data_IF_269298579332
#
_entry.id   IF_269298579332
#
_cell.length_a   1.000
_cell.length_b   1.000
_cell.length_c   1.000
_cell.angle_alpha   90.00
_cell.angle_beta   90.00
_cell.angle_gamma   90.00
#
_symmetry.space_group_name_H-M   'P 1'
#
loop_
_entity.id
_entity.type
_entity.pdbx_description
1 polymer ?
#
# COMPACT_ATOMS: atom_id res chain seq x y z
N UNK A 1 4.16 31.10 3.21
CA UNK A 1 4.68 29.69 2.90
C UNK A 1 3.85 28.94 3.93
N UNK A 2 2.43 27.59 3.72
CA UNK A 2 2.22 27.08 4.39
C UNK A 2 3.51 25.99 4.87
N UNK A 3 3.65 25.53 6.29
CA UNK A 3 4.49 24.92 7.23
C UNK A 3 4.31 23.31 6.33
N UNK A 4 5.34 22.65 5.93
CA UNK A 4 4.77 21.27 5.57
C UNK A 4 4.51 20.45 7.48
N UNK A 5 3.95 20.20 7.17
CA UNK A 5 3.49 19.13 8.51
C UNK A 5 4.26 17.93 8.29
N UNK A 6 5.05 17.58 7.92
CA UNK A 6 5.78 16.37 7.62
C UNK A 6 7.59 17.54 8.01
N UNK A 7 8.04 16.98 8.61
CA UNK A 7 9.39 17.40 9.38
C UNK A 7 10.65 16.88 9.31
N UNK A 8 10.46 15.29 9.29
CA UNK A 8 11.38 14.02 9.49
C UNK A 8 12.24 14.07 7.86
N UNK A 9 13.78 14.65 8.08
CA UNK A 9 14.68 13.83 7.12
C UNK A 9 15.00 12.64 7.92
N UNK A 10 15.16 11.68 6.60
CA UNK A 10 15.76 10.81 6.29
C UNK A 10 16.34 10.27 5.54
N UNK A 11 17.53 9.35 5.12
CA UNK A 11 18.44 8.94 4.39
C UNK A 11 17.41 8.53 3.34
N UNK A 12 17.46 9.06 1.70
CA UNK A 12 16.36 8.66 0.72
C UNK A 12 17.15 7.11 0.52
N UNK A 13 18.61 7.14 0.52
CA UNK A 13 18.69 5.37 -0.07
C UNK A 13 18.64 5.03 -1.27
N UNK A 14 18.15 5.81 -2.27
CA UNK A 14 17.39 5.34 -3.24
C UNK A 14 18.35 5.33 -5.03
N UNK A 15 18.92 3.54 -4.52
CA UNK A 15 20.13 3.06 -5.53
C UNK A 15 19.46 3.24 -6.87
N UNK A 16 18.31 2.19 -7.06
CA UNK A 16 18.13 2.02 -8.05
C UNK A 16 16.84 2.78 -8.93
N UNK A 17 17.18 3.99 -8.44
CA UNK A 17 16.50 5.44 -9.25
C UNK A 17 16.58 5.03 -10.55
N UNK A 18 17.83 5.45 -10.79
CA UNK A 18 17.76 5.74 -12.57
C UNK A 18 18.12 4.41 -12.90
N UNK A 19 17.77 3.09 -12.38
CA UNK A 19 17.60 1.40 -12.73
C UNK A 19 16.54 1.15 -13.66
N UNK A 20 15.93 0.85 -15.03
CA UNK A 20 15.14 0.42 -15.72
C UNK A 20 14.37 -0.81 -15.15
N UNK A 21 13.58 -1.04 -14.73
CA UNK A 21 13.04 -2.42 -14.36
C UNK A 21 12.82 -3.72 -15.14
N UNK A 22 13.42 -4.65 -15.19
CA UNK A 22 14.26 -5.69 -15.46
C UNK A 22 13.14 -7.01 -14.78
N UNK A 23 12.40 -7.65 -16.08
CA UNK A 23 11.51 -8.77 -16.21
C UNK A 23 12.32 -9.43 -15.56
N UNK A 24 11.78 -10.57 -14.67
CA UNK A 24 12.66 -11.82 -14.72
C UNK A 24 12.02 -13.01 -15.04
N UNK A 25 12.68 -13.78 -15.11
CA UNK A 25 12.67 -15.25 -15.80
C UNK A 25 11.46 -16.00 -15.11
N UNK A 26 10.66 -16.75 -15.52
CA UNK A 26 9.63 -17.19 -15.20
C UNK A 26 9.58 -17.84 -13.98
N UNK A 27 9.13 -17.62 -12.68
CA UNK A 27 9.73 -18.91 -11.56
C UNK A 27 8.99 -20.01 -12.07
N UNK A 28 9.28 -21.16 -11.60
CA UNK A 28 8.59 -22.63 -11.71
C UNK A 28 7.39 -22.53 -11.23
N UNK A 29 7.15 -22.00 -10.07
CA UNK A 29 5.66 -22.17 -8.54
C UNK A 29 5.83 -20.65 -8.52
N UNK A 30 4.06 -20.75 -8.42
CA UNK A 30 3.68 -19.30 -7.61
C UNK A 30 3.05 -19.07 -6.62
N UNK A 31 2.71 -18.65 -5.15
CA UNK A 31 1.60 -18.85 -4.33
C UNK A 31 1.06 -17.91 -4.37
N UNK A 32 0.12 -17.98 -4.33
CA UNK A 32 -1.03 -16.85 -4.17
C UNK A 32 -2.09 -17.16 -2.88
N UNK A 33 -1.72 -15.97 -2.06
CA UNK A 33 -2.37 -16.11 -0.57
C UNK A 33 -3.62 -15.01 -0.45
N UNK A 34 -5.07 -15.78 -0.32
CA UNK A 34 -5.81 -15.62 -0.22
C UNK A 34 -6.45 -13.83 0.47
N UNK A 35 -5.66 -13.54 1.43
CA UNK A 35 -5.33 -12.09 2.02
C UNK A 35 -4.76 -10.98 1.08
N UNK A 36 -4.19 -11.16 0.48
CA UNK A 36 -3.71 -10.29 -0.37
C UNK A 36 -4.05 -8.87 -0.81
N UNK A 37 -5.31 -8.15 0.45
CA UNK A 37 -6.26 -7.30 0.27
C UNK A 37 -6.30 -7.21 2.10
N UNK A 38 -6.79 -5.78 2.23
CA UNK A 38 -7.82 -5.30 3.33
C UNK A 38 -9.12 -5.52 3.62
N UNK A 39 -9.41 -6.45 4.53
CA UNK A 39 -11.36 -7.18 4.46
C UNK A 39 -11.16 -8.56 4.49
N UNK A 40 -12.02 -9.14 4.42
CA UNK A 40 -12.22 -10.70 4.48
C UNK A 40 -11.70 -11.62 3.05
N UNK A 41 -10.81 -12.76 3.60
CA UNK A 41 -9.69 -13.43 2.41
C UNK A 41 -10.76 -13.89 1.53
N UNK A 42 -10.24 -13.75 0.30
CA UNK A 42 -10.56 -14.25 -1.42
C UNK A 42 -11.01 -15.66 -0.92
N UNK A 43 -12.02 -16.39 -1.98
CA UNK A 43 -12.45 -18.03 -1.48
C UNK A 43 -11.77 -18.47 -2.76
N UNK A 44 -11.26 -19.13 -2.87
CA UNK A 44 -10.87 -20.47 -3.86
C UNK A 44 -11.59 -20.73 -4.59
N UNK A 45 -12.09 -20.68 -6.04
CA UNK A 45 -12.55 -21.37 -7.27
C UNK A 45 -12.57 -22.70 -7.98
N UNK A 46 -11.12 -22.76 -7.57
CA UNK A 46 -10.41 -23.97 -8.52
C UNK A 46 -9.92 -25.02 -7.68
N UNK A 47 -9.62 -26.17 -8.15
CA UNK A 47 -9.50 -26.88 -7.37
C UNK A 47 -7.85 -27.80 -8.01
N UNK A 48 -7.11 -28.50 -6.91
CA UNK A 48 -5.95 -29.25 -7.03
C UNK A 48 -6.11 -30.06 -8.43
N UNK A 49 -4.95 -29.95 -9.54
CA UNK A 49 -5.29 -30.54 -11.05
C UNK A 49 -5.63 -29.81 -11.29
N UNK A 50 -6.26 -28.40 -11.34
CA UNK A 50 -7.01 -27.60 -12.55
C UNK A 50 -5.35 -27.09 -12.97
N UNK A 51 -5.98 -26.70 -14.44
CA UNK A 51 -5.48 -25.99 -15.45
C UNK A 51 -5.56 -24.40 -15.36
N UNK A 52 -5.20 -23.45 -15.37
CA UNK A 52 -5.32 -22.08 -15.35
C UNK A 52 -4.69 -21.25 -16.07
N UNK A 53 -5.21 -20.39 -16.69
CA UNK A 53 -3.99 -19.10 -17.51
C UNK A 53 -3.82 -17.88 -16.75
N UNK A 54 -3.00 -17.36 -16.95
CA UNK A 54 -2.94 -15.74 -16.91
C UNK A 54 -3.72 -14.94 -16.85
N UNK A 55 -4.12 -14.75 -15.57
CA UNK A 55 -5.35 -13.35 -15.76
C UNK A 55 -6.70 -14.07 -15.36
N UNK A 56 -6.57 -15.51 -15.27
CA UNK A 56 -7.95 -16.24 -15.04
C UNK A 56 -8.34 -16.02 -13.47
N UNK A 57 -9.76 -15.89 -13.43
CA UNK A 57 -10.16 -15.94 -11.85
C UNK A 57 -10.21 -17.26 -11.57
N UNK A 58 -9.56 -16.99 -10.57
CA UNK A 58 -8.90 -18.43 -8.89
C UNK A 58 -9.24 -18.00 -7.88
N UNK A 59 -9.75 -17.25 -7.62
CA UNK A 59 -10.29 -16.89 -6.36
C UNK A 59 -11.59 -15.73 -6.33
N UNK A 60 -12.79 -15.99 -5.96
CA UNK A 60 -13.74 -14.78 -6.03
C UNK A 60 -13.27 -13.94 -4.47
N UNK A 61 -14.06 -12.76 -4.78
CA UNK A 61 -14.06 -12.20 -3.34
C UNK A 61 -15.38 -12.25 -2.12
N UNK A 62 -15.14 -12.59 -1.15
CA UNK A 62 -15.95 -12.73 0.33
C UNK A 62 -15.83 -11.53 0.84
N UNK A 63 -17.64 -11.83 1.43
CA UNK A 63 -17.89 -10.28 2.12
C UNK A 63 -17.65 -8.86 1.79
N UNK A 64 -17.69 -7.80 2.81
CA UNK A 64 -18.09 -6.52 2.52
C UNK A 64 -17.11 -5.89 1.56
N UNK A 65 -15.89 -6.39 1.97
CA UNK A 65 -14.57 -5.71 1.41
C UNK A 65 -13.42 -6.98 1.58
N UNK A 66 -13.38 -7.28 0.24
CA UNK A 66 -12.86 -8.24 -0.86
C UNK A 66 -11.94 -7.91 -2.15
N UNK A 67 -11.58 -8.88 -2.42
CA UNK A 67 -10.49 -8.64 -3.75
C UNK A 67 -10.27 -9.98 -4.48
N UNK A 68 -10.64 -10.43 -5.63
CA UNK A 68 -10.52 -11.52 -6.27
C UNK A 68 -9.19 -11.39 -6.57
N UNK A 69 -8.93 -12.92 -6.82
CA UNK A 69 -7.40 -13.38 -7.04
C UNK A 69 -7.30 -13.86 -8.33
N UNK A 70 -6.41 -13.44 -9.28
CA UNK A 70 -6.06 -14.03 -10.21
C UNK A 70 -4.66 -14.96 -10.60
N UNK A 71 -5.01 -15.95 -11.53
CA UNK A 71 -3.83 -16.65 -11.70
C UNK A 71 -2.41 -15.75 -12.28
N UNK A 72 -1.04 -15.95 -11.74
CA UNK A 72 -0.62 -15.06 -12.31
C UNK A 72 0.59 -15.55 -13.34
N UNK A 73 0.69 -17.14 -13.53
CA UNK A 73 1.02 -17.70 -14.62
C UNK A 73 -0.05 -19.09 -15.07
N UNK A 74 0.43 -19.42 -16.20
CA UNK A 74 0.02 -20.38 -16.87
C UNK A 74 0.29 -21.55 -16.05
N UNK A 75 -0.26 -22.76 -16.00
CA UNK A 75 -0.11 -23.94 -15.45
C UNK A 75 -0.94 -24.90 -14.54
N UNK A 76 -0.88 -25.49 -13.79
CA UNK A 76 -1.21 -26.62 -12.89
C UNK A 76 -1.89 -25.81 -11.63
N UNK A 77 -2.74 -26.09 -11.09
CA UNK A 77 -2.94 -26.19 -9.22
C UNK A 77 -2.51 -27.11 -8.65
N UNK A 78 -1.42 -27.28 -7.96
CA UNK A 78 -0.68 -28.55 -7.65
C UNK A 78 -1.25 -28.37 -6.08
N UNK A 79 -1.49 -27.70 -4.90
CA UNK A 79 -1.97 -27.13 -3.83
C UNK A 79 -2.93 -26.40 -3.53
N UNK A 80 -3.91 -26.54 -2.82
CA UNK A 80 -4.95 -25.51 -1.86
C UNK A 80 -4.79 -25.64 -0.62
N UNK A 81 -3.29 -25.22 -0.05
CA UNK A 81 -3.03 -25.01 1.24
C UNK A 81 -3.43 -23.57 2.73
N UNK A 82 -2.64 -24.08 3.73
CA UNK A 82 -2.50 -23.18 4.28
C UNK A 82 -0.98 -22.26 4.80
N UNK A 83 -0.83 -20.97 4.59
CA UNK A 83 0.31 -20.56 5.20
C UNK A 83 0.14 -19.35 6.44
N UNK A 84 1.00 -19.15 6.94
CA UNK A 84 1.35 -18.26 8.13
C UNK A 84 1.50 -16.53 7.64
N UNK A 85 0.46 -15.62 8.03
CA UNK A 85 0.92 -14.52 7.71
C UNK A 85 1.79 -13.65 8.31
N UNK A 86 3.21 -12.57 7.37
CA UNK A 86 3.27 -11.30 8.56
C UNK A 86 2.88 -11.02 9.57
N UNK A 87 1.27 -10.87 9.36
CA UNK A 87 0.69 -10.00 10.44
C UNK A 87 0.18 -11.12 11.54
N UNK A 88 0.82 -12.84 11.58
CA UNK A 88 0.19 -13.61 12.59
C UNK A 88 -1.16 -13.68 11.64
N UNK A 89 -1.53 -14.73 12.04
CA UNK A 89 -2.82 -16.18 11.65
C UNK A 89 -2.02 -16.97 10.62
N UNK A 90 -3.07 -17.36 9.87
CA UNK A 90 -3.24 -17.86 9.04
C UNK A 90 -4.06 -17.48 7.66
N UNK A 91 -3.66 -17.82 6.33
CA UNK A 91 -4.58 -17.49 5.23
C UNK A 91 -4.40 -19.12 4.40
N UNK A 92 -5.31 -18.99 3.38
CA UNK A 92 -5.45 -20.01 2.37
C UNK A 92 -4.53 -19.55 1.48
N UNK A 93 -4.27 -20.30 0.53
CA UNK A 93 -2.99 -19.84 -0.70
C UNK A 93 -3.24 -21.31 -1.68
N UNK A 94 -3.01 -20.52 -2.48
CA UNK A 94 -3.36 -21.40 -4.00
C UNK A 94 -1.57 -21.63 -4.72
N UNK A 95 -1.20 -22.74 -4.79
CA UNK A 95 0.26 -23.10 -5.20
C UNK A 95 -0.06 -23.38 -7.03
N UNK A 96 0.70 -23.06 -8.04
CA UNK A 96 0.27 -23.26 -9.35
C UNK A 96 1.77 -23.21 -9.62
N UNK A 97 2.46 -24.45 -10.49
CA UNK A 97 3.12 -24.60 -10.87
C UNK A 97 3.38 -24.13 -12.33
N UNK A 98 3.71 -23.64 -13.04
CA UNK A 98 3.99 -22.87 -14.16
C UNK A 98 4.38 -23.42 -15.44
N UNK A 99 3.89 -23.30 -16.44
CA UNK A 99 3.84 -24.45 -17.70
C UNK A 99 5.28 -23.91 -18.32
N UNK A 100 5.62 -22.55 -18.23
CA UNK A 100 6.80 -21.84 -18.57
C UNK A 100 5.97 -20.84 -20.50
N UNK A 101 4.91 -21.11 -20.48
CA UNK A 101 4.25 -20.44 -21.50
C UNK A 101 3.35 -19.09 -21.19
N UNK A 102 3.13 -18.70 -20.13
CA UNK A 102 2.41 -17.80 -20.04
C UNK A 102 1.39 -17.17 -20.76
N UNK A 103 0.59 -18.27 -21.22
CA UNK A 103 -0.65 -18.62 -22.06
C UNK A 103 -2.07 -17.35 -21.27
N UNK A 104 -2.55 -16.32 -21.78
CA UNK A 104 -3.18 -15.62 -21.19
C UNK A 104 -4.78 -16.35 -21.26
N UNK A 105 -5.40 -15.72 -20.47
CA UNK A 105 -6.77 -16.74 -20.31
C UNK A 105 -7.72 -16.22 -21.04
N UNK A 106 -8.64 -16.74 -22.13
CA UNK A 106 -9.62 -16.14 -23.32
C UNK A 106 -10.48 -14.92 -22.62
N UNK A 107 -10.76 -14.86 -21.41
CA UNK A 107 -11.68 -14.14 -21.24
C UNK A 107 -11.14 -12.43 -20.74
N UNK A 108 -9.73 -12.77 -21.17
CA UNK A 108 -8.92 -11.11 -20.68
C UNK A 108 -9.20 -10.18 -22.02
N UNK A 109 -9.70 -9.47 -21.84
CA UNK A 109 -10.32 -8.57 -22.97
C UNK A 109 -11.02 -7.43 -22.47
N UNK A 110 -10.68 -6.03 -22.82
CA UNK A 110 -11.12 -4.93 -22.02
C UNK A 110 -12.25 -5.11 -21.61
N UNK A 111 -12.58 -4.37 -20.52
CA UNK A 111 -14.23 -4.52 -20.47
C UNK A 111 -15.23 -3.26 -20.81
N UNK A 112 -16.16 -3.77 -20.85
CA UNK A 112 -16.95 -2.88 -21.60
C UNK A 112 -17.68 -1.69 -20.99
N UNK A 113 -17.37 -0.70 -20.96
CA UNK A 113 -17.80 0.42 -20.25
C UNK A 113 -18.66 1.48 -20.60
N UNK A 114 -20.00 1.77 -20.00
CA UNK A 114 -20.91 2.27 -20.36
C UNK A 114 -21.34 3.65 -19.71
N UNK A 115 -20.99 3.48 -17.99
CA UNK A 115 -21.61 4.22 -16.99
C UNK A 115 -20.53 4.16 -16.17
N UNK A 116 -20.80 4.58 -14.96
CA UNK A 116 -20.24 4.51 -13.64
C UNK A 116 -19.96 3.49 -13.05
N UNK A 117 -21.26 2.90 -12.79
CA UNK A 117 -21.71 1.57 -12.45
C UNK A 117 -20.68 0.25 -12.75
N UNK A 118 -20.54 0.00 -14.23
CA UNK A 118 -20.14 -0.63 -14.86
C UNK A 118 -18.37 -0.18 -14.84
N UNK A 119 -18.08 1.06 -15.15
CA UNK A 119 -16.76 1.37 -14.70
C UNK A 119 -16.31 1.04 -13.24
N UNK A 120 -16.88 0.97 -12.31
CA UNK A 120 -16.49 0.64 -11.02
C UNK A 120 -17.07 -1.48 -10.51
N UNK A 121 -17.27 -1.58 -11.33
CA UNK A 121 -17.57 -3.26 -11.73
C UNK A 121 -16.11 -3.97 -12.06
N UNK A 122 -15.76 -3.16 -13.25
CA UNK A 122 -14.82 -3.54 -13.88
C UNK A 122 -13.31 -3.20 -13.07
N UNK A 123 -13.41 -2.25 -12.54
CA UNK A 123 -12.21 -2.04 -11.18
C UNK A 123 -12.35 -2.72 -10.14
N UNK A 124 -13.49 -3.19 -9.60
CA UNK A 124 -13.67 -4.62 -8.85
C UNK A 124 -13.48 -5.78 -9.39
N UNK A 125 -13.87 -6.35 -11.01
CA UNK A 125 -13.10 -7.55 -11.39
C UNK A 125 -11.89 -7.71 -11.40
N UNK A 126 -11.12 -6.31 -11.99
CA UNK A 126 -9.87 -6.38 -12.21
C UNK A 126 -8.89 -6.84 -10.79
N UNK A 127 -9.42 -6.74 -9.53
CA UNK A 127 -8.59 -7.76 -8.46
C UNK A 127 -7.62 -6.29 -7.82
N UNK A 128 -7.99 -5.13 -8.40
CA UNK A 128 -6.98 -3.59 -7.97
C UNK A 128 -7.13 -3.44 -6.46
N UNK A 129 -6.18 -3.22 -5.80
CA UNK A 129 -5.92 -2.68 -4.18
C UNK A 129 -4.99 -1.59 -4.39
N UNK A 130 -5.29 -1.16 -3.34
CA UNK A 130 -4.50 0.25 -2.92
C UNK A 130 -2.88 0.20 -2.59
N UNK A 131 -2.22 -0.07 -3.89
CA UNK A 131 -0.53 -0.52 -3.86
C UNK A 131 0.58 0.25 -3.27
N UNK A 132 -0.30 1.32 -2.48
CA UNK A 132 1.05 2.16 -1.58
C UNK A 132 0.87 1.83 -0.20
N UNK A 133 0.76 0.62 0.13
CA UNK A 133 0.68 -0.34 1.30
C UNK A 133 -0.33 -0.83 2.07
N UNK A 134 -1.59 -0.10 2.06
CA UNK A 134 -2.99 -0.25 2.66
C UNK A 134 -3.75 -0.97 1.80
N UNK A 135 -3.03 -1.98 0.67
CA UNK A 135 -4.02 -2.67 0.28
C UNK A 135 -5.80 -2.85 0.45
N UNK A 136 -6.36 -1.70 0.48
CA UNK A 136 -7.78 -1.56 0.46
C UNK A 136 -7.81 -1.89 -0.93
N UNK A 137 -9.35 -2.15 -1.48
CA UNK A 137 -10.19 -2.94 -2.50
C UNK A 137 -10.12 -0.94 -3.36
N UNK A 138 -9.69 -1.19 -4.36
CA UNK A 138 -9.77 0.07 -5.36
C UNK A 138 -11.18 0.69 -5.69
N UNK A 139 -11.80 -0.19 -6.30
CA UNK A 139 -13.56 -0.13 -6.03
C UNK A 139 -14.26 0.46 -5.15
N UNK A 140 -14.03 -0.41 -3.72
CA UNK A 140 -14.55 0.61 -3.20
C UNK A 140 -14.36 2.00 -2.48
N UNK A 141 -12.49 2.08 -2.33
CA UNK A 141 -12.08 3.74 -2.49
C UNK A 141 -13.05 4.85 -3.48
N UNK A 142 -13.18 4.21 -4.75
CA UNK A 142 -13.57 5.21 -5.72
C UNK A 142 -14.87 5.26 -5.86
N UNK A 143 -16.11 4.20 -4.84
CA UNK A 143 -17.30 4.05 -4.49
C UNK A 143 -17.61 5.39 -3.32
N UNK A 144 -16.80 5.09 -2.40
CA UNK A 144 -17.01 6.27 -1.65
C UNK A 144 -17.19 7.87 -1.85
N UNK A 145 -16.68 8.05 -3.14
CA UNK A 145 -17.17 9.32 -3.48
C UNK A 145 -18.62 9.63 -4.50
N UNK A 146 -19.43 8.45 -4.67
CA UNK A 146 -20.72 8.34 -4.60
C UNK A 146 -21.90 8.88 -3.63
N UNK A 147 -21.02 9.06 -2.58
CA UNK A 147 -21.91 9.56 -1.24
C UNK A 147 -22.24 11.10 -1.42
N UNK A 148 -23.95 11.05 -1.60
CA UNK A 148 -24.40 12.09 -1.78
C UNK A 148 -24.23 13.51 -1.12
N UNK A 149 -23.76 13.28 0.32
CA UNK A 149 -23.33 14.17 1.05
C UNK A 149 -21.72 14.63 0.84
N UNK A 150 -20.76 14.01 -0.03
CA UNK A 150 -19.38 14.31 -0.21
C UNK A 150 -19.49 15.70 -1.21
N UNK A 151 -18.81 16.04 -1.79
CA UNK A 151 -18.14 17.02 -2.81
C UNK A 151 -16.77 16.67 -2.65
N UNK A 152 -16.44 16.30 -3.65
CA UNK A 152 -14.89 15.95 -4.20
C UNK A 152 -14.24 16.81 -5.24
N UNK A 153 -13.83 18.10 -4.79
CA UNK A 153 -13.17 18.95 -5.58
C UNK A 153 -11.70 18.69 -6.62
N UNK A 154 -10.93 17.45 -5.49
CA UNK A 154 -9.54 17.30 -5.63
C UNK A 154 -9.21 16.16 -5.58
N UNK A 155 -8.99 15.22 -6.72
CA UNK A 155 -8.22 13.71 -6.67
C UNK A 155 -6.44 14.23 -6.77
N UNK A 156 -6.09 13.44 -5.58
CA UNK A 156 -5.00 13.59 -5.38
C UNK A 156 -3.89 12.33 -5.45
N UNK A 157 -2.91 12.21 -7.05
CA UNK A 157 -2.51 11.12 -7.21
C UNK A 157 -1.31 10.92 -6.26
N UNK A 158 -1.07 10.00 -5.44
CA UNK A 158 -0.01 9.90 -4.46
C UNK A 158 1.07 9.49 -5.25
N UNK A 159 2.42 10.42 -5.94
CA UNK A 159 3.40 9.64 -6.36
C UNK A 159 4.43 10.07 -5.54
N UNK A 160 4.34 10.28 -4.34
CA UNK A 160 5.31 10.50 -2.82
C UNK A 160 6.87 9.67 -2.77
N UNK A 161 6.02 8.28 -3.13
CA UNK A 161 6.94 7.25 -2.69
C UNK A 161 7.90 7.88 -1.62
N UNK A 162 7.85 8.44 -0.32
CA UNK A 162 8.49 8.75 0.39
C UNK A 162 9.59 7.80 1.57
N UNK A 163 9.01 6.56 1.52
CA UNK A 163 10.00 5.53 1.92
C UNK A 163 11.80 4.98 1.77
N UNK A 164 12.92 5.33 2.44
CA UNK A 164 13.80 5.07 2.12
C UNK A 164 13.62 3.45 1.09
N UNK A 165 14.78 3.87 0.04
CA UNK A 165 14.99 2.48 -0.81
C UNK A 165 14.01 2.62 -1.94
N UNK A 166 12.80 2.51 -1.97
CA UNK A 166 11.47 2.15 -2.99
C UNK A 166 11.83 3.10 -3.65
N UNK A 167 11.79 2.46 -4.80
CA UNK A 167 11.60 3.23 -6.24
C UNK A 167 10.27 2.97 -7.29
N UNK A 168 10.05 1.55 -6.95
CA UNK A 168 8.54 0.81 -7.42
C UNK A 168 7.66 2.17 -8.28
N UNK A 169 7.04 3.37 -7.46
CA UNK A 169 6.17 4.02 -7.91
C UNK A 169 6.77 4.79 -8.89
N UNK A 170 8.68 5.27 -8.70
CA UNK A 170 9.12 6.19 -9.77
C UNK A 170 9.28 5.84 -10.94
N UNK A 171 9.44 4.29 -11.08
CA UNK A 171 9.66 3.57 -12.37
C UNK A 171 8.70 3.35 -12.84
N UNK A 172 7.53 3.30 -12.25
CA UNK A 172 6.02 3.22 -13.23
C UNK A 172 5.68 4.72 -13.29
N UNK A 173 6.20 6.03 -12.90
CA UNK A 173 5.87 7.26 -13.76
C UNK A 173 6.52 7.06 -14.98
N UNK A 174 8.33 6.63 -14.76
CA UNK A 174 9.24 6.92 -16.15
C UNK A 174 8.83 5.86 -17.40
N UNK A 175 8.43 4.53 -16.75
CA UNK A 175 8.11 3.50 -18.17
C UNK A 175 7.04 3.72 -18.74
N UNK A 176 5.56 4.10 -17.78
CA UNK A 176 4.13 3.96 -18.03
C UNK A 176 3.68 5.46 -17.75
N UNK A 177 4.09 6.56 -18.19
CA UNK A 177 3.46 7.72 -17.89
C UNK A 177 2.18 7.68 -19.07
N UNK A 178 1.93 7.22 -20.03
CA UNK A 178 0.40 7.25 -20.52
C UNK A 178 -0.74 6.49 -19.78
N UNK A 179 -0.06 5.10 -18.72
CA UNK A 179 -1.22 4.83 -18.27
C UNK A 179 -1.70 5.54 -16.85
N UNK A 180 -0.92 6.61 -16.60
CA UNK A 180 -1.38 7.34 -15.42
C UNK A 180 -2.19 8.12 -16.27
N UNK A 181 -1.96 9.01 -17.53
CA UNK A 181 -2.69 9.91 -18.29
C UNK A 181 -4.28 9.12 -18.64
N UNK A 182 -4.20 7.85 -18.93
CA UNK A 182 -5.13 7.21 -19.12
C UNK A 182 -6.54 6.73 -17.96
N UNK A 183 -5.50 6.56 -16.56
CA UNK A 183 -6.07 6.26 -15.65
C UNK A 183 -7.10 7.93 -15.10
N UNK A 184 -6.34 8.57 -15.39
CA UNK A 184 -6.84 10.67 -15.43
C UNK A 184 -8.25 10.73 -16.20
N UNK A 185 -8.33 10.27 -17.35
CA UNK A 185 -9.22 9.83 -18.31
C UNK A 185 -10.27 9.35 -17.75
N UNK A 186 -10.16 7.90 -17.05
CA UNK A 186 -11.46 6.85 -17.11
C UNK A 186 -12.07 7.84 -16.05
N UNK A 187 -11.27 7.98 -14.96
CA UNK A 187 -11.89 8.64 -13.57
C UNK A 187 -12.64 9.79 -14.06
N UNK A 188 -12.21 11.37 -15.19
CA UNK A 188 -12.66 11.84 -15.60
C UNK A 188 -14.30 11.39 -16.50
N UNK A 189 -13.76 10.30 -17.28
CA UNK A 189 -15.50 10.00 -18.07
C UNK A 189 -16.22 9.48 -17.29
N UNK A 190 -15.80 8.58 -16.31
CA UNK A 190 -16.81 7.63 -15.37
C UNK A 190 -17.26 8.33 -14.29
N UNK A 191 -16.65 8.98 -13.81
CA UNK A 191 -16.88 9.34 -12.44
C UNK A 191 -17.48 11.06 -12.60
N UNK A 192 -17.85 11.78 -13.99
CA UNK A 192 -17.82 13.17 -14.07
C UNK A 192 -19.12 13.32 -13.07
N UNK A 193 -20.10 12.70 -12.85
CA UNK A 193 -20.74 13.05 -12.17
C UNK A 193 -20.14 13.38 -10.45
N UNK A 194 -19.61 12.81 -9.99
CA UNK A 194 -19.06 12.41 -8.55
C UNK A 194 -17.49 13.53 -8.53
N UNK A 195 -17.10 13.62 -9.59
CA UNK A 195 -15.72 14.00 -9.50
C UNK A 195 -16.05 15.41 -10.60
N UNK A 196 -17.01 16.44 -10.64
CA UNK A 196 -17.31 17.41 -11.36
C UNK A 196 -16.33 18.59 -11.17
N UNK A 197 -15.69 19.51 -11.98
CA UNK A 197 -15.00 20.00 -11.48
C UNK A 197 -14.05 19.92 -10.86
N UNK A 198 -13.35 18.90 -10.50
CA UNK A 198 -12.29 18.36 -10.02
C UNK A 198 -11.03 18.68 -11.07
N UNK A 199 -10.06 19.07 -9.49
CA UNK A 199 -8.26 19.02 -9.93
C UNK A 199 -7.87 17.99 -9.49
N UNK A 200 -6.87 17.28 -10.37
CA UNK A 200 -6.29 16.22 -10.55
C UNK A 200 -4.85 16.50 -10.50
N UNK A 201 -3.94 16.33 -8.94
CA UNK A 201 -3.11 16.54 -8.41
C UNK A 201 -2.18 15.55 -8.30
N UNK A 202 -1.21 15.17 -9.10
CA UNK A 202 -0.30 14.43 -9.08
C UNK A 202 0.80 14.99 -8.13
N UNK A 203 1.24 14.64 -6.78
CA UNK A 203 1.88 14.67 -5.93
C UNK A 203 2.99 13.79 -5.52
N UNK A 204 4.02 14.42 -6.31
CA UNK A 204 5.37 14.28 -6.35
C UNK A 204 6.32 14.83 -5.47
N UNK A 205 7.31 14.24 -4.76
CA UNK A 205 8.43 14.71 -4.02
C UNK A 205 9.53 15.05 -5.20
N UNK A 206 10.47 16.29 -4.88
CA UNK A 206 11.67 17.13 -5.60
C UNK A 206 12.40 16.56 -5.91
N UNK A 207 12.87 15.05 -5.64
CA UNK A 207 13.97 14.11 -5.29
C UNK A 207 13.71 13.27 -6.53
N UNK A 208 12.29 13.54 -7.52
CA UNK A 208 12.33 12.65 -8.78
C UNK A 208 11.99 13.63 -9.86
N UNK A 209 13.45 14.67 -10.23
CA UNK A 209 13.55 15.79 -10.95
C UNK A 209 12.86 15.30 -12.70
N UNK A 210 13.89 14.25 -12.73
CA UNK A 210 13.26 13.03 -14.27
C UNK A 210 11.54 12.71 -14.20
N UNK A 211 11.11 12.51 -13.19
CA UNK A 211 9.31 11.94 -13.54
C UNK A 211 8.77 13.44 -13.41
N UNK A 212 9.41 13.97 -12.30
CA UNK A 212 8.72 15.74 -12.52
C UNK A 212 8.37 15.93 -14.08
N UNK A 213 9.78 16.12 -14.52
CA UNK A 213 9.85 16.68 -16.07
C UNK A 213 8.94 16.18 -16.76
N UNK A 214 9.44 15.12 -17.17
CA UNK A 214 8.38 14.10 -17.83
C UNK A 214 6.98 13.87 -18.00
N UNK A 215 6.29 13.71 -16.65
CA UNK A 215 5.05 14.19 -15.99
C UNK A 215 4.14 15.61 -16.57
N UNK A 216 5.45 16.51 -16.49
CA UNK A 216 4.94 18.07 -16.91
C UNK A 216 5.05 17.74 -18.88
N UNK A 217 5.80 17.30 -19.11
CA UNK A 217 4.92 17.46 -20.63
C UNK A 217 4.36 16.58 -20.91
N UNK A 218 3.85 15.33 -20.51
CA UNK A 218 2.65 14.49 -20.36
C UNK A 218 0.98 14.92 -20.43
N UNK A 219 1.51 15.69 -19.68
CA UNK A 219 0.11 16.34 -19.01
C UNK A 219 -0.05 18.13 -19.44
N UNK A 220 1.16 18.85 -20.65
CA UNK A 220 1.70 19.74 -20.77
C UNK A 220 -0.31 20.83 -21.05
N UNK A 221 -0.60 20.20 -21.98
CA UNK A 221 -2.33 20.54 -22.54
C UNK A 221 -3.32 19.95 -21.77
N UNK A 222 -3.20 19.32 -20.51
CA UNK A 222 -4.26 19.07 -19.89
C UNK A 222 -4.59 20.00 -18.16
N UNK A 223 -5.15 20.76 -18.49
CA UNK A 223 -5.40 21.95 -17.28
C UNK A 223 -5.83 21.55 -15.98
N UNK A 224 -6.56 20.60 -16.23
CA UNK A 224 -7.47 20.03 -15.16
C UNK A 224 -6.24 19.35 -14.16
N UNK A 225 -4.78 18.96 -14.90
CA UNK A 225 -3.56 18.37 -14.12
C UNK A 225 -2.49 19.23 -13.84
N UNK A 226 -2.34 18.95 -12.51
CA UNK A 226 -1.23 20.12 -12.02
C UNK A 226 -0.07 19.19 -11.51
N UNK A 227 0.97 19.10 -11.68
CA UNK A 227 2.06 18.47 -10.91
C UNK A 227 2.52 19.25 -9.49
N UNK A 228 1.85 18.81 -8.42
CA UNK A 228 2.51 19.27 -7.11
C UNK A 228 3.58 18.53 -6.66
N UNK A 229 4.51 19.66 -6.85
CA UNK A 229 5.82 19.24 -6.04
C UNK A 229 6.21 19.24 -4.35
N UNK A 230 6.03 18.29 -3.96
CA UNK A 230 6.03 17.92 -2.62
C UNK A 230 7.91 18.09 -2.22
N UNK A 231 8.56 18.59 -0.91
CA UNK A 231 9.76 18.86 -0.60
C UNK A 231 9.67 16.86 0.32
N UNK A 232 11.59 16.51 -0.03
CA UNK A 232 11.51 15.31 -0.38
C UNK A 232 11.86 15.04 1.57
N UNK A 233 10.53 15.14 2.36
CA UNK A 233 10.37 15.03 3.88
C UNK A 233 9.38 14.34 3.99
N UNK A 234 10.07 13.23 5.48
CA UNK A 234 8.91 12.05 5.73
C UNK A 234 8.20 12.34 7.00
N UNK A 235 6.92 12.04 7.03
CA UNK A 235 6.28 10.99 5.58
C UNK A 235 5.46 11.51 4.51
N UNK A 236 5.92 12.40 3.90
CA UNK A 236 4.80 12.95 2.44
C UNK A 236 3.59 11.78 1.94
N UNK A 237 4.18 10.49 1.85
CA UNK A 237 2.71 9.54 1.13
C UNK A 237 2.08 9.20 2.12
N UNK A 238 1.44 9.84 3.67
CA UNK A 238 0.74 9.41 4.50
C UNK A 238 -0.34 10.53 3.69
N UNK A 239 -1.47 9.60 3.95
CA UNK A 239 -2.94 10.38 2.92
C UNK A 239 -3.08 11.45 3.65
N UNK A 240 -3.09 11.43 5.09
CA UNK A 240 -3.70 12.84 6.16
C UNK A 240 -2.41 13.77 5.92
N UNK A 241 -0.91 13.97 5.64
CA UNK A 241 -0.18 14.65 5.14
C UNK A 241 -0.38 15.51 3.79
N UNK A 242 -0.67 14.23 2.70
CA UNK A 242 -0.53 14.58 1.79
C UNK A 242 -2.00 16.01 1.41
N UNK A 243 -2.90 15.14 2.09
CA UNK A 243 -4.05 15.85 2.01
C UNK A 243 -3.77 17.37 2.62
N UNK A 244 -2.90 17.42 3.72
CA UNK A 244 -2.84 18.96 4.09
C UNK A 244 -1.63 19.44 3.31
N UNK A 245 -0.83 19.25 2.95
CA UNK A 245 0.53 19.76 2.31
C UNK A 245 -0.27 20.53 0.61
N UNK A 246 -1.09 19.10 0.00
CA UNK A 246 -1.59 19.65 -0.93
C UNK A 246 -3.05 20.56 -1.05
N UNK A 247 -3.54 20.61 0.06
CA UNK A 247 -4.70 21.47 0.01
C UNK A 247 -5.23 21.99 1.00
N UNK A 248 -4.22 21.74 2.22
CA UNK A 248 -4.29 22.78 3.77
C UNK A 248 -5.73 21.92 4.21
N UNK A 249 -6.29 21.09 4.43
CA UNK A 249 -7.26 20.93 4.69
C UNK A 249 -7.00 19.37 5.88
N UNK A 250 -7.73 19.34 6.77
CA UNK A 250 -7.17 18.60 8.18
C UNK A 250 -8.23 17.31 7.94
N UNK A 251 -7.81 15.97 7.57
CA UNK A 251 -8.43 15.09 8.34
C UNK A 251 -8.51 14.62 9.71
N UNK A 252 -9.84 14.49 10.10
CA UNK A 252 -10.44 13.66 11.20
C UNK A 252 -10.29 11.95 11.13
N UNK A 253 -9.43 11.60 12.02
CA UNK A 253 -9.58 9.97 12.03
C UNK A 253 -11.09 9.53 12.20
N UNK A 254 -11.47 8.14 10.99
CA UNK A 254 -13.12 7.53 11.16
C UNK A 254 -13.83 8.26 10.35
N UNK A 255 -13.45 9.61 9.59
CA UNK A 255 -14.24 9.95 8.61
C UNK A 255 -12.93 9.52 6.91
N UNK A 256 -14.00 9.39 6.15
CA UNK A 256 -13.85 9.18 4.43
C UNK A 256 -13.01 10.27 4.24
N UNK A 257 -11.86 10.11 3.17
CA UNK A 257 -11.53 11.48 2.42
C UNK A 257 -12.47 11.79 1.67
N UNK A 258 -13.20 11.11 0.72
CA UNK A 258 -14.49 12.05 -0.15
C UNK A 258 -15.23 12.99 1.00
N UNK A 259 -15.41 12.79 2.52
CA UNK A 259 -16.00 13.86 3.55
C UNK A 259 -15.07 15.39 3.46
N UNK A 260 -13.74 15.34 3.17
CA UNK A 260 -12.92 16.65 3.26
C UNK A 260 -12.53 17.17 1.59
N UNK A 261 -13.67 16.49 0.49
CA UNK A 261 -13.55 16.99 -1.05
C UNK A 261 -12.43 16.33 -1.06
N UNK A 262 -11.68 15.34 -0.54
CA UNK A 262 -10.72 14.80 -1.86
C UNK A 262 -10.79 13.37 -1.69
N UNK A 263 -10.58 12.91 -3.42
CA UNK A 263 -10.13 11.59 -3.43
C UNK A 263 -8.71 11.13 -3.39
N UNK A 264 -8.00 10.01 -2.60
CA UNK A 264 -6.53 9.97 -2.83
C UNK A 264 -6.31 8.38 -3.23
N UNK A 265 -5.57 8.65 -4.51
CA UNK A 265 -5.10 7.02 -5.19
C UNK A 265 -3.64 7.11 -5.44
N UNK A 266 -3.18 5.91 -5.32
CA UNK A 266 -1.26 5.79 -5.75
C UNK A 266 -1.55 5.76 -7.02
N UNK A 267 -0.04 6.40 -7.19
CA UNK A 267 0.01 6.73 -8.52
C UNK A 267 0.21 4.54 -9.55
N UNK A 268 0.80 4.07 -8.90
CA UNK A 268 0.73 2.80 -9.47
C UNK A 268 -0.89 1.65 -9.86
N UNK A 269 -1.44 1.95 -8.37
CA UNK A 269 -2.82 1.51 -8.16
C UNK A 269 -3.76 2.36 -10.06
N UNK A 270 -3.35 3.63 -9.50
CA UNK A 270 -4.15 4.60 -10.60
C UNK A 270 -3.85 3.84 -12.35
N UNK A 271 -2.64 3.51 -12.26
CA UNK A 271 -1.55 3.17 -13.54
C UNK A 271 -2.02 1.93 -14.15
N UNK A 272 -1.91 0.86 -13.34
CA UNK A 272 -2.43 -0.46 -13.71
C UNK A 272 -3.73 -0.59 -13.45
N UNK A 273 -4.73 0.00 -13.01
CA UNK A 273 -6.20 0.07 -13.44
C UNK A 273 -6.38 0.67 -14.41
N UNK A 274 -5.52 1.40 -15.19
CA UNK A 274 -5.79 1.82 -16.93
C UNK A 274 -5.14 1.16 -17.09
N UNK A 275 -3.98 0.10 -17.13
CA UNK A 275 -3.91 -1.33 -18.26
C UNK A 275 -5.06 -1.76 -18.02
N UNK A 276 -5.32 -2.25 -17.14
CA UNK A 276 -6.82 -3.16 -17.24
C UNK A 276 -7.69 -3.29 -17.68
N UNK A 277 -8.00 -1.58 -17.84
CA UNK A 277 -9.16 -1.26 -18.46
C UNK A 277 -8.96 -0.98 -19.92
N UNK A 278 -7.97 -0.87 -20.58
CA UNK A 278 -7.59 -0.70 -21.36
C UNK A 278 -6.86 -2.06 -22.34
N UNK A 279 -6.69 -3.31 -21.46
CA UNK A 279 -6.51 -4.79 -21.86
C UNK A 279 -7.22 -5.85 -21.43
N UNK A 280 -7.95 -5.74 -20.53
CA UNK A 280 -8.50 -6.92 -19.76
C UNK A 280 -7.21 -7.51 -18.74
N UNK A 281 -6.08 -7.29 -18.58
CA UNK A 281 -5.68 -8.07 -17.91
C UNK A 281 -5.25 -7.52 -16.64
N UNK A 282 -5.94 -8.42 -15.70
CA UNK A 282 -5.30 -8.13 -14.18
C UNK A 282 -4.34 -7.62 -13.28
N UNK A 283 -4.27 -7.53 -12.55
CA UNK A 283 -2.88 -7.57 -11.49
C UNK A 283 -2.20 -8.29 -11.04
N UNK A 284 -1.48 -9.46 -12.45
CA UNK A 284 -1.06 -10.21 -12.16
C UNK A 284 0.94 -10.00 -11.76
N UNK A 285 1.09 -8.71 -12.26
CA UNK A 285 2.62 -8.63 -12.21
C UNK A 285 2.54 -7.48 -11.28
N UNK A 286 4.18 -7.43 -10.50
CA UNK A 286 4.35 -5.80 -10.00
C UNK A 286 5.57 -5.50 -10.26
N UNK A 287 6.10 -4.09 -10.30
CA UNK A 287 7.40 -3.37 -10.22
C UNK A 287 8.12 -3.46 -8.66
N UNK A 288 8.58 -4.45 -8.10
CA UNK A 288 9.28 -4.69 -6.93
C UNK A 288 11.01 -4.26 -6.91
N UNK A 289 11.30 -3.84 -5.97
CA UNK A 289 12.45 -2.95 -5.74
C UNK A 289 12.81 -3.91 -4.55
N UNK A 290 13.98 -4.30 -5.27
CA UNK A 290 15.41 -5.29 -4.42
C UNK A 290 16.65 -4.17 -3.66
N UNK A 291 16.34 -3.90 -3.11
CA UNK A 291 17.84 -2.90 -2.09
C UNK A 291 17.67 -3.37 -0.70
N UNK A 292 19.10 -2.77 -0.05
CA UNK A 292 19.35 -2.94 0.88
C UNK A 292 20.64 -3.53 1.51
N UNK A 293 21.32 -3.10 2.32
CA UNK A 293 22.99 -3.07 2.40
C UNK A 293 23.74 -4.14 2.66
N UNK A 294 22.66 -5.49 2.37
CA UNK A 294 23.47 -7.16 2.21
C UNK A 294 23.00 -7.09 0.68
N UNK A 295 22.35 -6.18 -0.28
CA UNK A 295 21.62 -6.66 -1.78
C UNK A 295 23.35 -6.52 -2.26
N UNK A 296 23.55 -7.49 -3.26
CA UNK A 296 24.99 -7.16 -4.01
C UNK A 296 24.77 -6.14 -5.22
N UNK A 297 23.89 -6.95 -6.31
CA UNK A 297 23.16 -5.92 -7.24
C UNK A 297 21.47 -4.81 -7.21
N UNK A 298 21.43 -4.08 -6.43
CA UNK A 298 20.17 -3.48 -6.32
C UNK A 298 19.50 -3.25 -7.34
N UNK A 299 18.21 -3.41 -7.45
CA UNK A 299 17.29 -3.50 -8.53
C UNK A 299 16.10 -3.11 -8.98
N UNK A 300 15.46 -2.72 -9.76
CA UNK A 300 13.92 -2.91 -9.88
C UNK A 300 13.35 -4.20 -10.72
N UNK A 301 12.40 -5.20 -9.89
CA UNK A 301 11.87 -5.69 -10.89
C UNK A 301 11.01 -6.00 -11.09
N UNK A 302 10.46 -6.97 -12.34
CA UNK A 302 9.00 -6.98 -12.26
C UNK A 302 8.91 -8.42 -12.39
N UNK A 303 8.12 -8.86 -11.76
CA UNK A 303 7.92 -10.34 -11.29
C UNK A 303 6.35 -10.31 -11.16
N UNK A 304 5.76 -11.70 -11.52
CA UNK A 304 4.71 -12.48 -10.79
C UNK A 304 4.36 -12.24 -9.84
N UNK A 305 3.10 -12.04 -9.36
CA UNK A 305 2.59 -12.37 -7.96
C UNK A 305 2.31 -13.27 -7.54
N UNK A 306 3.25 -13.66 -6.37
CA UNK A 306 2.78 -14.86 -5.86
C UNK A 306 4.91 -15.72 -6.09
N UNK A 307 5.64 -15.31 -6.81
CA UNK A 307 7.06 -15.48 -6.75
C UNK A 307 7.77 -15.31 -5.45
N UNK A 308 8.38 -16.26 -4.70
CA UNK A 308 8.92 -16.45 -3.30
C UNK A 308 10.21 -15.44 -3.92
N UNK A 309 10.31 -14.29 -2.55
CA UNK A 309 11.28 -13.63 -2.28
C UNK A 309 13.01 -13.77 -2.84
N UNK A 310 13.04 -15.88 -2.33
CA UNK A 310 14.22 -16.10 -2.37
C UNK A 310 14.38 -15.79 -3.69
N UNK A 311 13.48 -16.15 -4.79
CA UNK A 311 14.07 -15.86 -6.31
C UNK A 311 14.51 -14.80 -6.53
N UNK A 312 13.75 -13.37 -6.15
CA UNK A 312 14.57 -12.27 -6.06
C UNK A 312 16.01 -11.92 -5.84
N UNK A 313 16.04 -12.97 -4.26
CA UNK A 313 17.37 -12.93 -3.70
C UNK A 313 18.55 -13.22 -4.75
N UNK A 314 17.95 -14.37 -5.30
CA UNK A 314 18.87 -15.25 -6.13
C UNK A 314 19.43 -14.21 -7.47
N UNK A 315 18.39 -13.45 -7.75
CA UNK A 315 18.80 -12.72 -9.04
C UNK A 315 20.01 -11.72 -8.58
N UNK A 316 19.43 -11.06 -7.91
CA UNK A 316 20.24 -9.85 -7.29
C UNK A 316 21.52 -10.13 -6.13
N UNK A 317 21.34 -11.03 -6.05
CA UNK A 317 22.82 -11.97 -5.63
C UNK A 317 22.79 -10.83 -3.83
N UNK A 318 23.48 -11.38 -2.88
CA UNK A 318 23.73 -11.18 -1.50
C UNK A 318 25.23 -10.84 -1.51
N UNK A 319 25.54 -9.65 -0.24
CA UNK A 319 26.92 -9.83 -0.21
C UNK A 319 27.11 -10.86 0.88
N UNK A 320 26.59 -10.47 2.03
CA UNK A 320 26.47 -11.18 3.29
C UNK A 320 24.99 -12.37 3.75
N UNK A 321 24.98 -12.71 4.59
CA UNK A 321 23.65 -13.29 5.48
C UNK A 321 23.16 -12.33 5.59
N UNK A 322 21.56 -12.33 5.73
CA UNK A 322 20.37 -11.51 5.79
C UNK A 322 20.28 -11.68 7.25
N UNK A 323 20.60 -10.74 8.23
CA UNK A 323 20.03 -10.27 9.40
C UNK A 323 18.50 -9.70 9.75
N UNK A 324 18.00 -9.52 8.44
CA UNK A 324 16.72 -8.95 9.07
C UNK A 324 16.78 -9.10 7.44
N UNK A 325 14.89 -9.29 6.68
CA UNK A 325 14.46 -9.06 5.63
C UNK A 325 12.84 -8.12 5.78
N UNK A 326 12.73 -7.15 5.03
CA UNK A 326 11.72 -6.67 5.34
C UNK A 326 10.94 -6.33 3.47
N UNK A 327 10.02 -6.41 3.40
CA UNK A 327 8.82 -6.52 2.81
C UNK A 327 7.99 -4.77 2.82
N UNK A 328 8.22 -4.10 1.97
CA UNK A 328 7.47 -2.89 2.05
C UNK A 328 9.00 -1.86 2.12
N UNK A 329 8.64 -0.33 2.89
CA UNK A 329 10.06 0.45 3.00
C UNK A 329 10.13 -0.10 4.64
N UNK A 330 11.66 0.59 4.98
CA UNK A 330 12.15 0.38 6.42
C UNK A 330 11.52 1.37 7.39
N UNK A 331 10.44 1.84 7.00
CA UNK A 331 10.19 3.09 8.02
C UNK A 331 8.44 2.21 8.34
N UNK A 332 7.77 1.99 7.82
CA UNK A 332 6.43 0.75 7.80
C UNK A 332 6.25 -0.09 7.15
N UNK A 333 7.38 -0.61 6.56
CA UNK A 333 7.21 -2.54 6.12
C UNK A 333 7.27 -3.16 7.01
N UNK A 334 7.23 -4.73 6.79
CA UNK A 334 6.98 -5.55 7.77
C UNK A 334 8.60 -6.83 7.84
N UNK A 335 8.69 -7.02 8.55
CA UNK A 335 10.02 -8.04 8.63
C UNK A 335 9.17 -9.34 8.51
N UNK A 336 10.06 -10.28 7.60
CA UNK A 336 9.12 -11.50 7.38
C UNK A 336 10.33 -12.56 7.80
N UNK A 337 9.29 -13.33 8.30
CA UNK A 337 10.34 -14.81 8.99
C UNK A 337 11.25 -15.68 8.19
N UNK A 338 10.31 -15.64 6.87
CA UNK A 338 10.79 -17.01 5.81
C UNK A 338 10.96 -15.89 4.37
N UNK A 339 12.35 -16.03 3.67
CA UNK A 339 12.06 -15.38 2.06
C UNK A 339 11.46 -16.23 1.51
N UNK A 340 11.51 -17.66 1.59
CA UNK A 340 10.05 -18.51 0.91
C UNK A 340 9.00 -17.82 0.67
N UNK A 341 8.46 -16.94 1.97
CA UNK A 341 7.30 -16.21 1.39
C UNK A 341 7.04 -15.55 0.28
N UNK A 342 5.81 -15.40 -0.16
CA UNK A 342 5.51 -15.12 -1.80
C UNK A 342 5.68 -13.04 -1.64
N UNK A 343 5.97 -12.86 -2.88
CA UNK A 343 5.43 -11.35 -3.22
C UNK A 343 4.13 -11.19 -3.12
N UNK A 344 3.42 -10.42 -2.98
CA UNK A 344 1.59 -9.87 -2.86
C UNK A 344 1.37 -8.78 -3.33
N UNK A 345 0.36 -8.28 -3.60
CA UNK A 345 -0.13 -7.35 -4.50
C UNK A 345 0.49 -6.05 -4.24
N UNK A 346 0.30 -5.79 -2.75
CA UNK A 346 1.27 -4.58 -1.79
C UNK A 346 2.68 -4.80 -1.90
N UNK A 347 3.16 -5.48 -2.53
CA UNK A 347 5.26 -5.56 -2.56
C UNK A 347 5.56 -4.92 -3.36
N UNK A 348 5.99 -3.49 -2.63
CA UNK A 348 6.35 -2.56 -3.41
C UNK A 348 8.24 -2.71 -3.56
N UNK A 349 8.88 -3.25 -2.42
CA UNK A 349 10.27 -3.24 -2.03
C UNK A 349 10.36 -4.57 -1.39
N UNK A 350 11.65 -5.36 -1.74
CA UNK A 350 12.02 -6.51 -0.74
C UNK A 350 13.38 -5.54 -0.19
N UNK A 351 13.93 -5.41 1.36
CA UNK A 351 15.02 -4.89 1.46
C UNK A 351 16.04 -5.67 2.66
N UNK A 352 16.59 -5.97 2.11
CA UNK A 352 17.83 -6.76 2.71
C UNK A 352 19.06 -6.21 3.84
N UNK A 353 18.84 -6.22 5.29
CA UNK A 353 19.39 -5.59 6.14
C UNK A 353 20.63 -7.20 6.26
N UNK A 354 21.79 -6.45 6.35
CA UNK A 354 23.14 -7.30 6.64
C UNK A 354 22.61 -7.55 8.78
N UNK A 355 23.45 -8.64 9.41
CA UNK A 355 23.35 -8.66 10.65
C UNK A 355 23.87 -7.37 11.13
N UNK A 356 24.63 -6.49 10.70
CA UNK A 356 25.01 -5.11 11.64
C UNK A 356 24.32 -3.85 11.33
N UNK A 357 23.35 -3.95 10.31
CA UNK A 357 21.96 -3.14 9.69
C UNK A 357 20.98 -3.47 10.55
N UNK A 358 20.78 -4.83 10.86
CA UNK A 358 19.26 -5.60 11.53
C UNK A 358 19.41 -5.12 12.89
N UNK A 359 20.86 -5.32 13.50
CA UNK A 359 20.42 -4.77 15.01
C UNK A 359 19.52 -3.27 15.81
N UNK A 360 19.08 -3.85 16.56
CA UNK A 360 18.08 -2.82 17.21
C UNK A 360 18.59 -2.29 18.62
N UNK A 361 18.82 -1.40 18.94
CA UNK A 361 19.30 -0.45 19.90
C UNK A 361 18.27 -1.29 21.24
N UNK A 362 19.02 -1.57 22.00
CA UNK A 362 18.19 -1.82 23.50
C UNK A 362 16.89 -0.72 23.95
N UNK A 363 16.08 -0.86 24.19
CA UNK A 363 15.15 -0.10 24.66
C UNK A 363 15.04 0.69 25.93
N UNK A 364 15.37 1.69 26.69
CA UNK A 364 15.33 2.11 28.08
C UNK A 364 14.32 2.94 28.71
N UNK A 365 14.18 3.43 29.54
CA UNK A 365 13.08 4.22 29.95
C UNK A 365 12.88 5.68 29.30
N UNK A 366 11.63 5.74 29.04
CA UNK A 366 11.64 7.53 28.78
C UNK A 366 12.36 8.45 29.51
N UNK A 367 12.53 9.26 28.32
CA UNK A 367 13.41 10.73 29.09
C UNK A 367 12.93 11.68 28.81
N UNK A 368 11.65 11.61 28.98
CA UNK A 368 10.68 13.19 28.63
C UNK A 368 10.87 14.31 27.68
N UNK A 369 12.18 13.65 26.39
CA UNK A 369 12.75 14.89 25.60
C UNK A 369 11.75 15.51 24.53
N UNK A 370 10.35 15.01 24.49
CA UNK A 370 9.53 15.53 23.76
C UNK A 370 9.46 15.12 22.21
N UNK A 371 10.51 14.57 21.69
CA UNK A 371 10.76 14.44 20.33
C UNK A 371 9.91 13.72 19.40
N UNK A 372 9.32 12.39 20.22
CA UNK A 372 8.36 11.72 19.13
C UNK A 372 6.93 12.67 18.99
N UNK A 373 6.46 13.36 19.89
CA UNK A 373 5.01 14.74 19.69
C UNK A 373 5.55 15.52 18.98
N UNK A 374 7.09 16.28 18.82
CA UNK A 374 7.41 17.14 17.69
C UNK A 374 7.23 16.63 16.58
N UNK A 375 7.85 15.31 16.06
CA UNK A 375 8.14 15.20 15.06
C UNK A 375 6.71 14.14 14.53
N UNK A 376 5.75 14.39 14.90
CA UNK A 376 4.52 13.66 15.14
C UNK A 376 3.65 14.19 13.71
N UNK A 377 3.07 13.88 12.76
CA UNK A 377 2.77 14.60 11.34
C UNK A 377 1.59 15.00 11.64
N UNK A 378 0.84 13.99 12.72
CA UNK A 378 -0.76 14.26 13.43
C UNK A 378 -0.86 14.82 14.45
N UNK A 379 -0.15 15.62 15.43
CA UNK A 379 -0.42 15.74 16.91
C UNK A 379 -0.62 14.91 17.76
N UNK A 380 -0.12 13.25 17.61
CA UNK A 380 -0.65 12.67 18.68
C UNK A 380 0.38 12.57 20.14
N UNK A 381 -0.34 12.67 21.24
CA UNK A 381 0.70 12.56 22.29
C UNK A 381 0.92 11.52 22.98
N UNK A 382 2.30 10.95 21.90
CA UNK A 382 2.78 9.42 21.93
C UNK A 382 3.49 9.17 23.24
N UNK A 383 4.24 10.04 23.82
CA UNK A 383 5.01 9.76 25.21
C UNK A 383 3.44 9.61 26.04
N UNK A 384 2.27 9.85 25.91
CA UNK A 384 1.19 9.68 26.96
C UNK A 384 0.91 8.29 26.82
N UNK A 385 0.77 7.50 25.14
CA UNK A 385 0.04 6.56 24.92
C UNK A 385 0.61 5.78 25.42
N UNK A 386 2.36 5.00 25.57
CA UNK A 386 2.92 3.91 26.38
C UNK A 386 2.53 3.89 27.78
N UNK A 387 1.99 5.25 28.37
CA UNK A 387 2.12 5.56 29.89
C UNK A 387 0.46 4.90 29.94
N UNK A 388 -0.57 5.61 28.79
CA UNK A 388 -1.69 5.04 29.41
C UNK A 388 -1.91 3.68 29.00
N UNK A 389 -1.34 3.01 28.35
CA UNK A 389 -1.66 1.34 28.11
C UNK A 389 -1.11 0.75 29.05
N UNK A 390 -0.30 1.36 30.35
CA UNK A 390 -0.31 1.04 31.44
C UNK A 390 -1.70 0.88 32.85
N UNK A 391 -1.90 1.52 32.41
CA UNK A 391 -3.38 1.70 33.48
C UNK A 391 -4.35 0.44 33.85
N UNK A 392 -4.50 -0.36 34.86
CA UNK A 392 -5.08 -1.51 34.97
C UNK A 392 -7.01 -1.25 34.43
N UNK A 393 -7.18 -0.07 35.30
CA UNK A 393 -8.77 0.39 34.84
C UNK A 393 -8.92 0.24 33.55
N UNK A 394 -9.95 -0.77 33.02
CA UNK A 394 -10.40 -0.63 31.25
C UNK A 394 -10.62 1.18 31.13
N UNK A 395 -11.86 1.38 31.95
CA UNK A 395 -12.51 2.41 31.28
C UNK A 395 -11.77 3.49 31.42
N UNK A 396 -11.14 4.04 32.41
CA UNK A 396 -10.22 5.00 32.49
C UNK A 396 -8.82 4.97 31.51
N UNK A 397 -8.72 3.70 31.28
CA UNK A 397 -7.51 3.27 30.17
C UNK A 397 -8.18 3.80 29.03
N UNK A 398 -9.28 3.53 28.18
CA UNK A 398 -9.93 4.00 26.73
C UNK A 398 -10.09 5.08 26.95
N UNK A 399 -11.22 5.76 27.93
CA UNK A 399 -11.15 7.44 27.98
C UNK A 399 -9.75 8.15 27.55
N UNK A 400 -8.75 7.97 28.85
CA UNK A 400 -7.49 8.41 27.77
C UNK A 400 -6.67 8.13 26.72
N UNK A 401 -6.90 7.19 26.48
CA UNK A 401 -6.23 6.94 24.78
C UNK A 401 -7.00 7.75 23.57
N UNK A 402 -8.51 7.78 24.05
CA UNK A 402 -9.14 8.79 23.10
C UNK A 402 -8.46 9.89 23.47
N UNK A 403 -8.21 10.47 24.62
CA UNK A 403 -7.39 12.15 24.78
C UNK A 403 -6.68 12.12 24.58
N UNK A 404 -5.21 10.81 23.82
CA UNK A 404 -4.32 11.47 23.52
C UNK A 404 -4.18 11.25 21.59
N UNK A 405 -5.26 11.32 21.51
CA UNK A 405 -4.94 11.07 19.66
C UNK A 405 -5.10 10.03 18.87
N UNK A 406 -4.69 9.11 19.89
CA UNK A 406 -3.78 7.86 18.98
C UNK A 406 -4.71 7.01 17.78
N UNK A 407 -5.97 7.41 18.09
CA UNK A 407 -6.65 7.08 16.71
C UNK A 407 -6.55 7.83 15.47
N UNK A 408 -5.72 8.71 15.33
CA UNK A 408 -5.05 9.53 14.79
C UNK A 408 -4.07 8.96 13.69
N UNK A 409 -3.48 8.16 14.28
CA UNK A 409 -1.69 7.82 14.12
C UNK A 409 -1.92 7.22 12.54
N UNK A 410 -1.13 7.43 12.10
CA UNK A 410 -0.50 7.08 10.22
C UNK A 410 0.31 6.15 9.95
N UNK A 411 0.70 5.49 11.61
CA UNK A 411 1.54 4.33 11.62
C UNK A 411 2.71 4.71 10.75
N UNK A 412 3.55 6.08 10.67
CA UNK A 412 4.54 6.33 10.09
C UNK A 412 5.82 5.93 10.64
N UNK A 413 5.56 5.64 12.00
CA UNK A 413 7.39 5.25 12.81
C UNK A 413 8.21 6.53 13.04
N UNK A 414 7.58 7.57 11.99
CA UNK A 414 8.64 8.89 12.90
C UNK A 414 8.89 9.19 14.40
N UNK A 415 7.65 8.41 15.16
CA UNK A 415 7.95 8.88 16.34
C UNK A 415 9.28 7.78 16.74
N UNK A 416 9.37 6.14 16.48
CA UNK A 416 10.30 5.48 16.94
C UNK A 416 11.78 5.89 16.90
N UNK A 417 12.07 6.44 15.25
CA UNK A 417 13.12 6.62 14.59
C UNK A 417 13.90 8.12 15.36
N UNK A 418 12.78 8.89 15.73
CA UNK A 418 13.37 9.92 16.66
C UNK A 418 14.06 9.49 18.31
N UNK A 419 13.41 8.75 18.50
CA UNK A 419 13.48 8.42 19.81
C UNK A 419 15.03 7.88 20.14
N UNK A 420 15.52 8.45 21.00
CA UNK A 420 16.81 8.40 21.78
C UNK A 420 17.03 7.72 22.92
N UNK A 421 15.92 6.77 23.49
CA UNK A 421 16.05 6.23 24.24
C UNK A 421 15.30 4.47 23.13
N UNK A 422 15.04 4.87 22.00
CA UNK A 422 14.92 3.57 21.40
C UNK A 422 13.36 2.59 21.87
N UNK A 423 12.64 3.41 21.99
CA UNK A 423 11.56 2.60 22.24
C UNK A 423 10.50 2.33 21.16
N UNK A 424 10.15 1.41 21.17
CA UNK A 424 9.07 0.94 20.17
C UNK A 424 7.56 1.19 19.70
N UNK A 425 7.42 2.72 19.54
CA UNK A 425 6.57 3.79 19.69
C UNK A 425 5.39 3.42 18.91
N UNK A 426 6.04 2.90 17.56
CA UNK A 426 5.06 2.89 16.53
C UNK A 426 3.90 1.12 16.91
N UNK A 427 4.59 0.28 17.42
CA UNK A 427 3.83 -1.24 17.69
C UNK A 427 3.36 -0.79 18.73
N UNK A 428 3.28 0.07 19.94
CA UNK A 428 2.95 0.53 21.16
C UNK A 428 1.36 1.63 20.69
N UNK A 429 1.59 1.96 19.37
CA UNK A 429 0.72 2.45 18.69
C UNK A 429 -0.37 1.60 18.13
N UNK A 430 -0.07 0.86 17.45
CA UNK A 430 -0.68 -0.18 16.69
C UNK A 430 -1.46 -1.30 17.79
N UNK A 431 -0.90 -0.90 18.68
CA UNK A 431 -1.18 -1.96 20.17
C UNK A 431 -2.59 -1.30 20.64
N UNK A 432 -2.29 0.05 20.96
CA UNK A 432 -3.33 0.87 21.45
C UNK A 432 -4.79 1.05 20.40
N UNK A 433 -4.69 1.03 19.04
CA UNK A 433 -5.25 1.35 18.28
C UNK A 433 -6.06 0.09 18.16
N UNK A 434 -5.93 -0.81 18.14
CA UNK A 434 -6.15 -2.44 18.24
C UNK A 434 -7.47 -2.50 19.22
N UNK A 435 -6.36 -2.19 20.41
CA UNK A 435 -7.18 -2.18 22.29
C UNK A 435 -9.08 -1.33 21.45
N UNK A 436 -8.33 -0.22 21.29
CA UNK A 436 -9.90 0.66 21.17
C UNK A 436 -10.57 0.23 19.85
N UNK A 437 -10.35 -0.58 18.87
CA UNK A 437 -11.02 -1.44 17.90
C UNK A 437 -11.92 -2.67 19.11
N UNK A 438 -10.93 -3.72 19.43
CA UNK A 438 -11.90 -4.65 20.12
C UNK A 438 -12.83 -4.05 20.86
N UNK A 439 -12.38 -3.18 22.22
CA UNK A 439 -13.34 -2.47 22.93
C UNK A 439 -14.22 -1.90 22.64
N UNK A 440 -14.23 -1.43 21.39
CA UNK A 440 -15.64 -0.70 21.05
C UNK A 440 -16.46 -1.89 19.92
N UNK A 441 -15.90 -2.53 19.74
CA UNK A 441 -16.35 -4.27 19.15
C UNK A 441 -17.22 -4.69 20.36
N UNK A 442 -16.77 -4.93 21.16
CA UNK A 442 -17.59 -5.91 22.66
C UNK A 442 -18.49 -5.03 22.90
N UNK A 443 -18.10 -3.83 23.13
CA UNK A 443 -19.40 -3.03 23.60
C UNK A 443 -20.59 -2.78 22.55
N UNK A 444 -20.65 -3.21 21.57
CA UNK A 444 -21.56 -2.92 20.51
C UNK A 444 -22.51 -4.81 20.63
N UNK A 445 -21.66 -5.39 20.52
CA UNK A 445 -22.31 -6.59 20.99
C UNK A 445 -22.68 -7.00 22.57
N UNK A 446 -22.47 -6.00 23.24
CA UNK A 446 -23.47 -6.26 24.72
C UNK A 446 -24.32 -5.61 24.32
N UNK A 447 -24.17 -4.53 23.59
CA UNK A 447 -25.46 -3.65 23.63
C UNK A 447 -26.38 -4.49 22.86
N UNK A 448 -26.36 -5.12 21.41
CA UNK A 448 -27.10 -6.05 20.60
C UNK A 448 -27.47 -6.87 21.56
N UNK A 449 -26.52 -7.71 22.34
CA UNK A 449 -27.56 -8.75 22.93
C UNK A 449 -28.24 -8.67 24.24
N UNK A 450 -28.03 -7.00 24.84
CA UNK A 450 -29.07 -6.44 25.67
C UNK A 450 -30.39 -5.91 25.15
N UNK A 451 -30.46 -6.35 23.64
CA UNK A 451 -31.86 -5.99 23.27
C UNK A 451 -32.70 -7.18 22.52
N UNK A 452 -32.35 -8.56 23.47
CA UNK A 452 -33.16 -9.44 23.03
C UNK A 452 -33.27 -10.20 24.11
#
# INVERSE_FOLDING_TARGET
MKKDISSLHVPHNKHTAAMTPVRIDLPHEVFLPMNMHSGHDAEPIVMVGDQVRVGQLIAREEGRFSSPVHATVSGTVTEIGSMETAKGGTTKVIRIESDGKMEPDPSVKPPVLTDCDSFLAAVRESGMVGLGGAAFPTWAKLNEAKNPDYHVDTVLINAAECEPYITSDHQMMLTHPEWIADGIEYLRKYMSEYLSGAVYKICIEKNKPDAIELLKKTFREKEYVQIHELNAIYPQGAKQVMLYNATGRVAVAGRRFPSFGALIINVSSLALMANYLNTGMPLVERIVTVDGPAVKNPMNLIAPIGTRISELLKITGLNSEPGKVVVGGPMNGSAICSVDDPIVKVSNAVLVFDEKSAVLPKASACINCGRCIEKCPVGISVAMVDRVMKIDDEEERVKKLIDTGVRQCVDCASCSYVCPAHRPLLQINQEAKSYLKRYAAEQKEKAEGTSK
#
